data_IF_385152626246
#
_entry.id   IF_385152626246
#
_cell.length_a   1.000
_cell.length_b   1.000
_cell.length_c   1.000
_cell.angle_alpha   90.00
_cell.angle_beta   90.00
_cell.angle_gamma   90.00
#
_symmetry.space_group_name_H-M   'P 1'
#
loop_
_entity.id
_entity.type
_entity.pdbx_description
1 polymer ?
#
# COMPACT_ATOMS: atom_id res chain seq x y z
N UNK A 1 15.12 39.80 110.28
CA UNK A 1 15.02 39.89 108.95
C UNK A 1 13.56 39.08 108.24
N UNK A 2 12.86 40.24 107.41
CA UNK A 2 11.54 39.68 106.92
C UNK A 2 11.79 38.85 105.26
N UNK A 3 10.86 38.01 105.11
CA UNK A 3 9.43 38.49 104.49
C UNK A 3 9.03 36.97 104.45
N UNK A 4 7.64 37.06 104.54
CA UNK A 4 6.43 36.08 104.92
C UNK A 4 6.24 34.72 103.64
N UNK A 5 5.69 34.00 104.10
CA UNK A 5 4.51 32.56 103.52
C UNK A 5 3.74 33.18 102.18
N UNK A 6 3.81 32.72 100.87
CA UNK A 6 2.17 32.11 100.33
C UNK A 6 2.40 31.02 99.82
N UNK A 7 1.94 30.11 99.98
CA UNK A 7 1.82 29.04 99.31
C UNK A 7 0.35 29.03 97.98
N UNK A 8 1.09 28.30 96.86
CA UNK A 8 -0.08 28.04 95.89
C UNK A 8 0.22 26.69 95.34
N UNK A 9 -0.08 25.99 94.70
CA UNK A 9 -0.54 24.82 93.12
C UNK A 9 0.09 24.34 92.83
N UNK A 10 0.34 22.82 92.55
CA UNK A 10 0.16 21.92 91.23
C UNK A 10 0.17 22.55 90.03
N UNK A 11 1.38 21.52 89.29
CA UNK A 11 0.82 20.90 88.09
C UNK A 11 1.47 19.78 87.79
N UNK A 12 1.15 18.48 87.21
CA UNK A 12 1.96 17.60 86.03
C UNK A 12 2.38 17.99 85.30
N UNK A 13 3.72 17.84 84.78
CA UNK A 13 4.10 17.82 83.13
C UNK A 13 4.41 15.93 82.97
N UNK A 14 3.48 15.54 82.30
CA UNK A 14 3.97 14.66 80.85
C UNK A 14 4.91 14.88 80.30
N UNK A 15 5.99 13.98 79.62
CA UNK A 15 6.76 14.44 78.52
C UNK A 15 5.79 13.61 77.46
N UNK A 16 5.64 15.14 75.80
CA UNK A 16 5.51 14.47 74.85
C UNK A 16 6.16 14.54 73.61
N UNK A 17 5.80 13.35 72.92
CA UNK A 17 6.92 12.82 72.39
C UNK A 17 6.19 13.29 70.60
N UNK A 18 7.20 14.61 70.02
CA UNK A 18 6.64 14.72 68.79
C UNK A 18 6.73 13.93 68.10
N UNK A 19 5.64 12.78 67.28
CA UNK A 19 5.80 12.65 66.20
C UNK A 19 4.97 13.47 64.93
N UNK A 20 6.48 13.79 64.06
CA UNK A 20 6.02 14.45 62.60
C UNK A 20 5.46 13.69 61.83
N UNK A 21 4.24 13.84 61.43
CA UNK A 21 3.58 12.96 59.98
C UNK A 21 3.85 14.01 59.57
N UNK A 22 4.86 13.24 58.46
CA UNK A 22 5.00 14.05 56.99
C UNK A 22 4.02 13.03 56.35
N UNK A 23 2.95 13.97 55.77
CA UNK A 23 1.88 13.66 54.92
C UNK A 23 2.81 13.05 53.46
N UNK A 24 2.63 12.08 53.41
CA UNK A 24 3.56 11.71 51.69
C UNK A 24 2.20 11.86 51.10
N UNK A 25 1.88 13.00 50.09
CA UNK A 25 0.92 12.88 49.33
C UNK A 25 1.16 12.31 48.25
N UNK A 26 0.74 10.98 48.07
CA UNK A 26 0.94 9.83 46.59
C UNK A 26 -0.48 10.93 45.90
N UNK A 27 1.20 11.63 45.29
CA UNK A 27 0.42 11.66 43.66
C UNK A 27 0.15 10.23 42.85
N UNK A 28 -1.04 10.46 42.71
CA UNK A 28 -1.62 9.07 41.75
C UNK A 28 -1.23 9.61 40.67
N UNK A 29 -0.02 9.16 39.71
CA UNK A 29 -0.43 9.34 38.65
C UNK A 29 -1.47 8.67 37.78
N UNK A 30 -2.09 9.34 37.15
CA UNK A 30 -3.17 8.56 36.12
C UNK A 30 -1.90 7.90 34.96
N UNK A 31 -2.49 6.91 34.78
CA UNK A 31 -1.78 6.23 33.87
C UNK A 31 -2.49 6.52 32.79
N UNK A 32 -1.76 7.40 32.09
CA UNK A 32 -2.36 7.61 30.42
C UNK A 32 -2.27 6.54 29.85
N UNK A 33 -3.29 5.61 29.51
CA UNK A 33 -2.97 4.50 28.66
C UNK A 33 -3.60 5.47 27.10
N UNK A 34 -1.69 5.47 26.76
CA UNK A 34 -1.96 5.74 25.23
C UNK A 34 -2.57 4.83 24.49
N UNK A 35 -3.91 5.31 23.69
CA UNK A 35 -4.52 4.33 23.20
C UNK A 35 -3.76 4.33 21.88
N UNK A 36 -3.22 2.85 21.42
CA UNK A 36 -1.84 2.98 20.44
C UNK A 36 -2.73 2.69 19.69
N UNK A 37 -2.63 4.21 18.22
CA UNK A 37 -3.52 3.84 16.84
C UNK A 37 -3.08 2.58 15.99
N UNK A 38 -4.64 1.20 15.69
CA UNK A 38 -4.29 0.83 15.28
C UNK A 38 -3.40 0.36 13.84
N UNK A 39 -2.50 0.02 13.69
CA UNK A 39 -0.99 -0.21 12.07
C UNK A 39 -2.45 -0.92 11.49
N UNK A 40 -2.41 -0.22 10.02
CA UNK A 40 -2.96 -1.12 9.19
C UNK A 40 -1.96 -1.04 7.87
N UNK A 41 -0.73 -1.26 8.19
CA UNK A 41 -0.21 -1.32 7.38
C UNK A 41 -0.04 -2.46 6.80
N UNK A 42 0.78 -2.97 5.11
CA UNK A 42 0.24 -4.30 4.65
C UNK A 42 0.97 -3.86 3.02
N UNK A 43 2.06 -5.75 3.24
CA UNK A 43 2.37 -5.89 2.12
C UNK A 43 2.04 -7.12 1.19
N UNK A 44 2.92 -6.64 0.16
CA UNK A 44 2.46 -7.81 -0.77
C UNK A 44 3.89 -8.38 -1.70
N UNK A 45 4.28 -8.98 -1.76
CA UNK A 45 5.36 -10.16 -2.63
C UNK A 45 5.48 -10.39 -3.73
N UNK A 46 4.10 -10.80 -3.88
CA UNK A 46 3.30 -11.30 -5.21
C UNK A 46 4.49 -13.01 -5.24
N UNK A 47 4.61 -13.72 -4.24
CA UNK A 47 5.02 -14.81 -4.25
C UNK A 47 4.10 -15.40 -5.26
N UNK A 48 2.86 -15.45 -4.43
CA UNK A 48 2.04 -16.35 -6.09
C UNK A 48 0.48 -15.46 -6.06
N UNK A 49 0.33 -15.29 -7.59
CA UNK A 49 -0.91 -14.24 -7.76
C UNK A 49 -2.14 -15.21 -7.55
N UNK A 50 -2.25 -16.67 -7.47
CA UNK A 50 -3.16 -17.62 -6.81
C UNK A 50 -3.70 -17.00 -5.00
N UNK A 51 -2.81 -16.69 -4.75
CA UNK A 51 -2.67 -15.86 -3.13
C UNK A 51 -3.20 -14.86 -3.07
N UNK A 52 -2.69 -14.00 -3.96
CA UNK A 52 -2.69 -12.56 -3.90
C UNK A 52 -4.33 -12.29 -4.33
N UNK A 53 -4.84 -13.26 -4.98
CA UNK A 53 -6.22 -13.22 -5.93
C UNK A 53 -7.43 -13.33 -4.50
N UNK A 54 -6.92 -14.72 -4.09
CA UNK A 54 -7.45 -15.13 -2.46
C UNK A 54 -7.68 -14.43 -1.56
N UNK A 55 -6.79 -13.26 -1.27
CA UNK A 55 -5.96 -12.58 -0.16
C UNK A 55 -7.30 -11.21 -0.53
N UNK A 56 -7.65 -11.41 -1.51
CA UNK A 56 -8.61 -9.89 -2.39
C UNK A 56 -8.18 -9.32 -3.13
N UNK A 57 -6.94 -8.99 -3.66
CA UNK A 57 -6.83 -8.78 -4.53
C UNK A 57 -7.91 -8.64 -6.22
N UNK A 58 -8.07 -8.64 -6.84
CA UNK A 58 -8.86 -8.27 -8.12
C UNK A 58 -8.21 -7.89 -9.46
N UNK A 59 -8.34 -9.02 -10.41
CA UNK A 59 -7.71 -8.46 -11.36
C UNK A 59 -9.16 -8.63 -13.03
N UNK A 60 -8.56 -7.33 -14.00
CA UNK A 60 -9.78 -6.94 -14.20
C UNK A 60 -9.35 -6.29 -15.47
N UNK A 61 -10.27 -6.87 -16.56
CA UNK A 61 -9.61 -6.73 -17.97
C UNK A 61 -10.70 -6.26 -18.75
N UNK A 62 -10.57 -4.55 -19.08
CA UNK A 62 -11.55 -3.54 -19.63
C UNK A 62 -11.15 -3.42 -21.14
N UNK A 63 -10.17 -4.03 -21.51
CA UNK A 63 -9.80 -4.26 -22.85
C UNK A 63 -10.38 -3.64 -23.91
N UNK A 64 -10.39 -3.30 -25.43
CA UNK A 64 -11.05 -3.41 -26.46
C UNK A 64 -10.17 -3.17 -28.03
N UNK A 65 -10.14 -4.43 -28.13
CA UNK A 65 -10.37 -5.68 -28.37
C UNK A 65 -10.01 -6.84 -27.27
N UNK A 66 -10.30 -7.05 -26.10
CA UNK A 66 -9.98 -7.62 -25.09
C UNK A 66 -9.68 -9.26 -25.51
N UNK A 67 -8.29 -9.60 -25.08
CA UNK A 67 -8.31 -10.89 -25.14
C UNK A 67 -8.18 -12.19 -24.47
N UNK A 68 -8.11 -12.87 -24.03
CA UNK A 68 -8.11 -14.10 -22.57
C UNK A 68 -7.36 -13.87 -21.39
N UNK A 69 -6.43 -12.88 -21.63
CA UNK A 69 -5.65 -13.04 -20.20
C UNK A 69 -6.11 -11.56 -19.46
N UNK A 70 -5.11 -11.76 -18.27
CA UNK A 70 -5.53 -10.82 -16.98
C UNK A 70 -3.89 -10.20 -16.18
N UNK A 71 -4.00 -9.88 -15.27
CA UNK A 71 -2.64 -9.44 -14.22
C UNK A 71 -2.77 -11.58 -13.65
N UNK A 72 -1.65 -11.91 -13.94
CA UNK A 72 -0.77 -13.56 -13.81
C UNK A 72 0.51 -13.46 -12.90
N UNK A 73 0.69 -14.67 -12.98
CA UNK A 73 2.16 -15.65 -12.42
C UNK A 73 3.16 -14.52 -13.36
N UNK A 74 4.15 -13.67 -13.13
CA UNK A 74 5.67 -13.71 -13.79
C UNK A 74 5.76 -15.62 -14.49
N UNK A 75 6.55 -14.66 -15.38
CA UNK A 75 7.26 -15.76 -16.21
C UNK A 75 8.75 -15.83 -16.85
N UNK A 76 9.54 -15.89 -15.79
CA UNK A 76 10.57 -16.00 -16.39
C UNK A 76 11.55 -17.25 -16.33
N UNK A 77 11.88 -17.51 -17.53
CA UNK A 77 12.74 -18.58 -18.02
C UNK A 77 14.12 -18.35 -17.60
N UNK A 78 14.38 -19.63 -17.04
CA UNK A 78 15.72 -19.98 -16.60
C UNK A 78 15.65 -21.66 -17.12
N UNK A 79 16.75 -21.90 -17.87
CA UNK A 79 17.26 -23.23 -18.29
C UNK A 79 15.87 -24.08 -19.33
N UNK A 80 15.04 -23.28 -20.06
CA UNK A 80 14.17 -23.74 -20.94
C UNK A 80 12.69 -24.53 -19.96
N UNK A 81 12.75 -23.71 -18.65
CA UNK A 81 11.68 -24.28 -17.69
C UNK A 81 10.86 -23.29 -17.38
N UNK A 82 9.74 -22.97 -18.08
CA UNK A 82 8.65 -22.05 -17.60
C UNK A 82 7.66 -22.23 -16.74
N UNK A 83 7.75 -20.45 -16.05
CA UNK A 83 6.55 -20.98 -15.23
C UNK A 83 5.87 -19.63 -15.86
N UNK A 84 4.22 -20.00 -15.29
CA UNK A 84 3.21 -19.50 -15.83
C UNK A 84 2.37 -19.66 -17.35
N UNK A 85 1.53 -18.58 -17.98
CA UNK A 85 0.84 -19.19 -19.11
C UNK A 85 1.43 -18.13 -20.60
N UNK A 86 1.84 -16.77 -19.78
CA UNK A 86 2.61 -16.09 -20.91
C UNK A 86 4.33 -16.41 -21.20
N UNK A 87 5.19 -16.07 -21.54
CA UNK A 87 6.88 -15.66 -22.07
C UNK A 87 7.26 -14.63 -21.40
N UNK A 88 7.98 -14.68 -20.56
CA UNK A 88 8.96 -13.36 -20.24
C UNK A 88 9.95 -13.64 -19.96
N UNK A 89 10.97 -12.53 -20.34
CA UNK A 89 12.31 -12.69 -19.89
C UNK A 89 12.82 -11.92 -18.48
N UNK A 90 11.45 -11.18 -17.97
CA UNK A 90 12.12 -10.29 -16.74
C UNK A 90 12.22 -11.44 -15.01
N UNK A 91 12.52 -11.48 -14.48
CA UNK A 91 12.66 -12.38 -13.20
C UNK A 91 12.30 -11.59 -12.19
N UNK A 92 11.42 -11.72 -11.48
CA UNK A 92 11.36 -10.75 -9.93
C UNK A 92 12.15 -9.68 -9.50
N UNK A 93 11.70 -9.24 -8.77
CA UNK A 93 12.71 -7.66 -8.25
C UNK A 93 13.17 -8.86 -6.81
N UNK A 94 12.18 -9.12 -6.24
CA UNK A 94 12.94 -10.14 -4.91
C UNK A 94 12.09 -11.43 -4.98
N UNK A 95 12.66 -12.24 -4.47
CA UNK A 95 12.24 -13.88 -4.35
C UNK A 95 12.10 -14.70 -3.61
N UNK A 96 11.48 -15.61 -2.88
CA UNK A 96 12.32 -16.33 -1.97
C UNK A 96 12.01 -17.78 -3.01
N UNK A 97 11.25 -18.04 -3.42
CA UNK A 97 11.31 -19.43 -3.95
C UNK A 97 11.97 -19.44 -5.48
N UNK A 98 11.38 -18.79 -6.50
CA UNK A 98 11.27 -18.76 -7.94
C UNK A 98 11.29 -17.03 -8.32
N UNK A 99 12.25 -17.01 -9.02
CA UNK A 99 11.96 -15.84 -10.18
C UNK A 99 10.50 -15.70 -10.80
N UNK A 100 9.91 -15.87 -10.74
CA UNK A 100 8.84 -15.73 -11.18
C UNK A 100 7.62 -15.15 -10.19
N UNK A 101 8.34 -14.89 -9.06
CA UNK A 101 7.21 -14.17 -7.69
C UNK A 101 7.41 -12.99 -8.47
N UNK A 102 6.38 -12.28 -8.73
CA UNK A 102 6.17 -11.06 -9.27
C UNK A 102 4.07 -11.31 -9.93
N UNK A 103 4.03 -9.64 -10.23
CA UNK A 103 2.63 -9.92 -11.24
C UNK A 103 3.13 -9.35 -12.35
N UNK A 104 2.48 -9.76 -13.45
CA UNK A 104 2.93 -9.74 -14.43
C UNK A 104 1.81 -9.18 -15.43
N UNK A 105 1.58 -8.18 -16.36
CA UNK A 105 0.24 -8.22 -17.37
C UNK A 105 1.03 -7.99 -18.84
N UNK A 106 0.51 -8.99 -19.68
CA UNK A 106 0.82 -9.31 -20.51
C UNK A 106 0.35 -8.39 -22.15
N UNK A 107 0.80 -8.35 -23.27
CA UNK A 107 -0.11 -7.43 -24.14
C UNK A 107 -0.78 -8.02 -24.75
N UNK A 108 -1.25 -9.44 -24.56
CA UNK A 108 -2.70 -10.85 -24.62
C UNK A 108 -4.04 -10.51 -23.98
N UNK A 109 -3.42 -9.82 -22.69
CA UNK A 109 -5.16 -8.68 -22.19
C UNK A 109 -5.69 -7.76 -23.50
N UNK A 110 -5.31 -7.65 -24.71
CA UNK A 110 -5.91 -7.29 -25.70
C UNK A 110 -5.65 -8.37 -26.86
N UNK A 111 -6.95 -8.15 -27.64
CA UNK A 111 -6.56 -9.07 -29.23
C UNK A 111 -6.34 -8.11 -30.37
N UNK A 112 -5.73 -8.59 -31.13
CA UNK A 112 -5.63 -8.30 -32.48
C UNK A 112 -4.86 -6.38 -31.98
N UNK A 113 -5.46 -5.31 -33.00
CA UNK A 113 -5.40 -4.01 -32.16
C UNK A 113 -6.60 -4.02 -31.17
N UNK A 114 -5.42 -3.35 -30.23
CA UNK A 114 -6.85 -3.14 -28.97
C UNK A 114 -6.20 -1.85 -28.53
N UNK A 115 -6.98 -1.39 -27.78
CA UNK A 115 -6.44 -0.63 -26.14
C UNK A 115 -6.89 -0.74 -25.14
N UNK A 116 -5.94 -1.29 -24.89
CA UNK A 116 -5.16 -2.44 -23.12
C UNK A 116 -5.60 -1.28 -22.47
N UNK A 117 -6.73 -2.02 -21.03
CA UNK A 117 -6.80 -1.22 -19.74
C UNK A 117 -7.36 -2.52 -19.19
N UNK A 118 -6.29 -3.13 -18.84
CA UNK A 118 -6.26 -3.84 -17.65
C UNK A 118 -5.83 -3.44 -16.23
N UNK A 119 -6.47 -4.07 -15.36
CA UNK A 119 -6.71 -3.10 -13.67
C UNK A 119 -5.93 -4.95 -13.21
N UNK A 120 -5.22 -4.32 -12.08
CA UNK A 120 -4.83 -5.02 -11.07
C UNK A 120 -5.17 -4.05 -9.72
N UNK A 121 -6.63 -4.62 -8.68
CA UNK A 121 -6.41 -3.84 -7.40
C UNK A 121 -6.35 -4.68 -6.10
N UNK A 122 -5.61 -3.64 -5.47
CA UNK A 122 -5.32 -4.04 -4.01
C UNK A 122 -6.83 -4.60 -3.32
N UNK A 123 -6.52 -5.58 -2.38
CA UNK A 123 -7.42 -5.59 -1.12
C UNK A 123 -7.79 -4.22 -0.52
N UNK A 124 -9.27 -4.14 -0.10
CA UNK A 124 -9.50 -2.55 0.51
C UNK A 124 -8.64 -2.87 2.15
N UNK A 125 -7.97 -1.42 1.63
CA UNK A 125 -6.88 -0.63 2.79
C UNK A 125 -7.40 0.40 3.75
N UNK A 126 -7.41 0.05 4.76
CA UNK A 126 -8.01 1.50 5.66
C UNK A 126 -6.66 2.45 5.51
N UNK A 127 -6.81 3.67 4.68
CA UNK A 127 -6.31 4.75 4.28
C UNK A 127 -7.22 5.87 5.18
N UNK A 128 -6.28 6.87 5.39
CA UNK A 128 -6.29 8.52 6.00
C UNK A 128 -5.28 9.18 4.90
N UNK A 129 -5.37 10.32 5.04
CA UNK A 129 -4.16 11.48 4.71
C UNK A 129 -3.10 11.12 5.15
N UNK A 130 -2.21 10.81 5.11
CA UNK A 130 -0.97 10.89 5.55
C UNK A 130 -0.26 9.76 5.28
N UNK A 131 -0.52 8.67 5.21
CA UNK A 131 -0.34 7.42 5.06
C UNK A 131 0.38 7.03 3.48
N UNK A 132 1.32 5.80 2.92
CA UNK A 132 1.96 6.14 2.46
C UNK A 132 1.91 4.85 1.28
N UNK A 133 2.42 4.68 0.45
CA UNK A 133 2.73 3.47 -0.44
C UNK A 133 3.28 3.02 -1.57
N UNK A 134 4.22 2.06 -1.90
CA UNK A 134 5.16 2.10 -2.47
C UNK A 134 5.14 0.64 -3.74
N UNK A 135 5.92 0.73 -4.38
CA UNK A 135 5.73 -0.88 -5.14
C UNK A 135 7.05 -0.45 -6.23
N UNK A 136 7.42 -1.72 -6.99
CA UNK A 136 8.41 -1.46 -8.17
C UNK A 136 7.54 -2.09 -9.53
N UNK A 137 8.24 -1.26 -10.66
CA UNK A 137 7.69 -1.86 -11.60
C UNK A 137 8.73 -1.64 -12.87
N UNK A 138 8.46 -2.32 -14.19
CA UNK A 138 9.53 -2.61 -15.11
C UNK A 138 8.64 -2.73 -16.61
N UNK A 139 9.28 -2.77 -17.15
CA UNK A 139 8.85 -3.24 -18.90
C UNK A 139 10.31 -4.28 -18.63
N UNK A 140 10.27 -4.92 -20.07
CA UNK A 140 10.80 -5.69 -20.79
C UNK A 140 11.98 -5.13 -21.54
N UNK A 141 13.48 -5.70 -21.48
CA UNK A 141 14.49 -5.02 -22.01
C UNK A 141 14.85 -6.11 -23.14
N UNK A 142 15.44 -5.32 -24.50
CA UNK A 142 15.32 -4.38 -25.04
C UNK A 142 13.68 -3.87 -25.04
N UNK A 143 13.55 -2.37 -25.36
CA UNK A 143 11.86 -1.91 -25.50
C UNK A 143 11.94 -2.21 -26.90
N UNK A 144 11.01 -2.78 -27.37
CA UNK A 144 10.56 -3.02 -28.66
C UNK A 144 9.21 -2.26 -28.93
N UNK A 145 8.34 -2.62 -28.25
CA UNK A 145 6.59 -1.56 -28.15
C UNK A 145 6.76 -1.03 -26.49
N UNK A 146 6.51 0.18 -26.72
CA UNK A 146 6.17 1.23 -25.78
C UNK A 146 4.97 0.25 -24.95
N UNK A 147 5.37 0.37 -23.59
CA UNK A 147 4.73 -0.06 -22.43
C UNK A 147 3.90 1.49 -21.68
N UNK A 148 3.13 1.50 -21.01
CA UNK A 148 2.34 2.32 -20.21
C UNK A 148 1.23 2.29 -19.15
N UNK A 149 1.37 2.85 -17.76
CA UNK A 149 0.63 2.47 -16.81
C UNK A 149 0.51 2.89 -16.06
N UNK A 150 -0.93 3.31 -15.48
CA UNK A 150 -1.21 4.43 -14.41
C UNK A 150 -1.38 3.77 -13.39
N UNK A 151 -1.38 4.67 -12.20
CA UNK A 151 -1.59 4.00 -10.80
C UNK A 151 -2.74 4.86 -10.58
N UNK A 152 -3.90 4.75 -9.89
CA UNK A 152 -5.02 5.71 -9.49
C UNK A 152 -5.51 4.99 -7.85
N UNK A 153 -6.07 5.75 -7.12
CA UNK A 153 -6.79 5.85 -6.04
C UNK A 153 -8.79 5.44 -6.24
N UNK A 154 -9.45 4.75 -5.78
CA UNK A 154 -10.66 5.04 -5.25
C UNK A 154 -10.44 5.90 -4.65
N UNK A 155 -10.99 6.84 -4.02
CA UNK A 155 -11.69 8.14 -3.47
C UNK A 155 -12.93 7.81 -2.29
N UNK A 156 -13.52 7.13 -2.98
CA UNK A 156 -15.22 7.24 -2.57
C UNK A 156 -15.58 6.40 -1.60
N UNK A 157 -15.18 4.75 -2.24
CA UNK A 157 -15.25 3.58 -1.69
C UNK A 157 -14.68 2.08 -1.86
N UNK A 158 -14.29 1.11 -1.35
CA UNK A 158 -13.67 -0.45 -1.45
C UNK A 158 -14.33 -1.03 -2.44
N UNK A 159 -15.12 -0.66 -3.20
CA UNK A 159 -15.32 -1.17 -4.78
C UNK A 159 -14.68 -1.87 -5.74
N UNK A 160 -15.12 -2.30 -7.19
CA UNK A 160 -13.77 -2.58 -7.80
C UNK A 160 -14.59 -1.97 -9.23
N UNK A 161 -15.53 -0.87 -8.96
CA UNK A 161 -15.69 -0.27 -10.37
C UNK A 161 -14.66 0.62 -11.63
N UNK A 162 -14.23 0.05 -12.22
CA UNK A 162 -13.13 0.45 -12.71
C UNK A 162 -13.72 1.03 -14.34
N UNK A 163 -14.95 0.91 -14.61
CA UNK A 163 -16.09 1.76 -15.62
C UNK A 163 -16.41 0.36 -16.66
N UNK A 164 -16.15 0.32 -17.92
CA UNK A 164 -16.85 -0.74 -18.89
C UNK A 164 -16.45 -0.27 -20.05
N UNK A 165 -15.13 0.84 -20.12
CA UNK A 165 -14.69 1.15 -21.62
C UNK A 165 -13.13 1.23 -21.21
N UNK A 166 -12.16 1.53 -22.31
CA UNK A 166 -10.86 1.40 -22.18
C UNK A 166 -10.54 2.36 -21.90
N UNK A 167 -11.40 3.90 -21.83
CA UNK A 167 -11.05 5.49 -21.54
C UNK A 167 -11.60 5.06 -20.02
N UNK A 168 -12.60 5.00 -19.71
CA UNK A 168 -13.14 5.09 -18.32
C UNK A 168 -12.28 4.51 -17.15
N UNK A 169 -12.20 5.09 -15.98
CA UNK A 169 -11.85 4.89 -14.52
C UNK A 169 -12.73 3.80 -13.45
N UNK A 170 -14.28 4.81 -13.70
CA UNK A 170 -15.04 4.23 -12.73
C UNK A 170 -14.96 5.00 -11.38
N UNK A 171 -15.01 4.43 -10.34
CA UNK A 171 -14.14 4.65 -8.86
C UNK A 171 -13.05 5.52 -9.06
N UNK A 172 -12.32 4.73 -9.61
CA UNK A 172 -10.83 5.38 -9.72
C UNK A 172 -10.40 6.72 -10.30
N UNK A 173 -10.83 7.93 -9.13
CA UNK A 173 -11.10 9.30 -9.65
C UNK A 173 -9.39 10.14 -9.23
N UNK A 174 -9.04 9.55 -8.50
CA UNK A 174 -7.03 10.38 -8.43
C UNK A 174 -6.29 9.46 -8.47
N UNK A 175 -5.71 9.95 -9.85
CA UNK A 175 -4.31 9.55 -10.54
C UNK A 175 -3.01 9.81 -9.63
N UNK A 176 -2.58 9.12 -9.34
CA UNK A 176 -1.14 9.37 -9.13
C UNK A 176 -0.03 9.53 -9.54
N UNK A 177 0.27 8.42 -10.70
CA UNK A 177 1.14 8.72 -11.95
C UNK A 177 0.69 8.04 -12.99
N UNK A 178 0.89 8.43 -14.35
CA UNK A 178 0.72 8.00 -15.93
C UNK A 178 2.46 7.65 -16.12
N UNK A 179 2.97 6.72 -15.85
CA UNK A 179 4.22 6.28 -17.01
C UNK A 179 4.36 5.97 -17.86
N UNK A 180 4.89 6.60 -18.63
CA UNK A 180 5.24 6.83 -20.10
C UNK A 180 3.83 7.16 -20.71
N UNK A 181 3.33 8.44 -20.49
CA UNK A 181 1.97 8.76 -21.01
C UNK A 181 2.39 9.29 -22.47
N UNK A 182 3.36 8.87 -22.88
CA UNK A 182 3.60 9.22 -24.31
C UNK A 182 3.67 8.17 -25.31
N UNK A 183 3.96 6.84 -24.63
CA UNK A 183 3.98 5.73 -25.10
C UNK A 183 5.31 5.66 -26.08
N UNK A 184 6.90 5.62 -25.68
CA UNK A 184 7.92 6.12 -26.03
C UNK A 184 8.76 4.95 -25.47
N UNK A 185 9.81 4.62 -26.01
CA UNK A 185 10.50 3.43 -25.74
C UNK A 185 11.48 3.97 -24.74
N UNK A 186 11.70 5.02 -24.19
CA UNK A 186 12.79 5.29 -23.28
C UNK A 186 11.89 5.97 -21.79
N UNK A 187 10.34 6.04 -22.14
CA UNK A 187 9.44 6.50 -20.58
C UNK A 187 8.84 5.37 -19.93
N UNK A 188 9.40 4.34 -20.12
CA UNK A 188 8.94 3.28 -19.06
C UNK A 188 10.21 2.75 -18.54
N UNK A 189 10.13 2.37 -16.92
CA UNK A 189 11.53 2.03 -16.72
C UNK A 189 11.76 0.12 -17.32
N UNK A 190 12.82 -0.08 -17.93
CA UNK A 190 13.57 -1.41 -18.11
C UNK A 190 14.53 -2.01 -16.82
N UNK A 191 14.59 -1.71 -15.83
CA UNK A 191 15.01 -2.35 -14.74
C UNK A 191 13.83 -2.06 -13.10
N UNK A 192 13.57 -2.96 -12.32
CA UNK A 192 12.78 -2.52 -11.21
C UNK A 192 13.21 -1.03 -10.68
N UNK A 193 12.03 -0.63 -10.82
CA UNK A 193 12.11 1.08 -10.34
C UNK A 193 10.68 1.16 -9.20
N UNK A 194 11.51 1.71 -8.05
CA UNK A 194 10.75 2.06 -7.18
C UNK A 194 9.79 3.61 -7.25
N UNK A 195 8.38 3.65 -7.17
CA UNK A 195 7.41 4.98 -7.11
C UNK A 195 7.15 4.50 -5.69
N UNK A 196 6.90 5.55 -5.02
CA UNK A 196 6.05 5.83 -3.77
C UNK A 196 5.17 7.32 -3.38
N UNK A 197 4.53 7.00 -3.12
CA UNK A 197 3.23 8.20 -2.71
C UNK A 197 2.72 8.31 -1.21
N UNK A 198 2.49 9.28 -0.82
CA UNK A 198 1.98 9.63 0.28
C UNK A 198 0.05 9.91 -0.48
N UNK A 199 -0.76 9.36 0.19
CA UNK A 199 -2.10 8.96 0.08
C UNK A 199 -2.22 11.07 1.28
N UNK A 200 -3.10 11.38 -0.04
CA UNK A 200 -3.80 13.18 0.26
C UNK A 200 -5.16 13.65 -0.09
N UNK A 201 -5.14 14.54 0.43
CA UNK A 201 -6.41 15.12 -0.85
C UNK A 201 -7.64 14.36 -0.31
N UNK A 202 -8.22 12.92 0.31
CA UNK A 202 -8.96 12.74 0.88
C UNK A 202 -10.14 13.42 1.71
N UNK A 203 -11.57 13.25 1.34
CA UNK A 203 -12.12 14.17 2.07
C UNK A 203 -12.64 13.87 3.25
N UNK A 204 -12.12 12.89 4.11
CA UNK A 204 -12.29 12.18 5.23
C UNK A 204 -11.28 12.59 6.02
N UNK A 205 -11.79 12.89 7.66
CA UNK A 205 -10.92 12.86 8.31
C UNK A 205 -10.45 11.50 9.18
N UNK A 206 -11.16 10.36 9.34
CA UNK A 206 -11.04 8.93 9.58
C UNK A 206 -10.64 8.31 8.30
N UNK A 207 -10.14 7.62 9.07
CA UNK A 207 -9.66 6.02 7.81
C UNK A 207 -10.97 5.39 7.26
N UNK A 208 -10.30 5.27 5.90
CA UNK A 208 -11.45 4.47 5.02
C UNK A 208 -11.19 3.40 4.57
N UNK A 209 -12.04 2.37 4.38
CA UNK A 209 -11.81 0.96 3.58
C UNK A 209 -11.33 1.78 2.18
N UNK A 210 -10.43 2.08 1.44
CA UNK A 210 -10.73 1.99 -0.12
C UNK A 210 -9.11 1.36 -0.90
N UNK A 211 -9.40 1.39 -2.08
CA UNK A 211 -8.19 0.71 -2.78
C UNK A 211 -7.52 1.49 -4.00
N UNK A 212 -6.21 1.01 -4.08
CA UNK A 212 -5.72 1.34 -5.30
C UNK A 212 -5.38 0.52 -6.30
N UNK A 213 -5.44 1.37 -7.61
CA UNK A 213 -5.33 0.34 -8.90
C UNK A 213 -4.00 0.64 -9.72
N UNK A 214 -3.71 -0.31 -10.41
CA UNK A 214 -2.71 -0.48 -11.19
C UNK A 214 -3.15 -0.91 -12.76
N UNK A 215 -3.18 -0.15 -13.28
CA UNK A 215 -3.92 -0.39 -14.33
C UNK A 215 -2.74 0.02 -16.07
N UNK A 216 -2.33 -1.00 -16.41
CA UNK A 216 -1.96 -1.12 -17.85
C UNK A 216 -3.16 -0.97 -19.05
N UNK A 217 -2.65 0.12 -19.16
CA UNK A 217 -3.30 1.29 -19.99
C UNK A 217 -2.86 1.57 -21.53
N UNK A 218 -2.66 1.07 -22.55
CA UNK A 218 -2.00 1.14 -23.76
C UNK A 218 -2.84 1.37 -25.34
N UNK A 219 -3.02 2.44 -25.65
CA UNK A 219 -3.02 2.93 -27.22
C UNK A 219 -2.52 1.87 -28.02
N UNK A 220 -3.23 1.70 -29.18
CA UNK A 220 -2.83 1.35 -30.10
C UNK A 220 -1.73 -0.13 -29.53
N UNK A 221 -2.12 -0.83 -28.61
CA UNK A 221 -1.45 -2.25 -28.07
C UNK A 221 -2.09 -3.43 -29.27
N UNK A 222 -1.89 -4.47 -27.75
CA UNK A 222 -2.00 -5.87 -28.26
C UNK A 222 -1.31 -6.64 -29.21
N UNK A 223 -1.72 -7.70 -29.58
CA UNK A 223 -0.86 -8.55 -30.89
C UNK A 223 -0.58 -8.06 -31.90
N UNK A 224 -1.40 -7.40 -32.54
CA UNK A 224 -1.12 -6.30 -33.87
C UNK A 224 -1.11 -5.00 -33.58
N UNK A 225 -0.75 -4.70 -32.53
CA UNK A 225 -0.44 -3.46 -32.30
C UNK A 225 0.90 -2.87 -31.84
N UNK A 226 1.22 -1.34 -32.60
CA UNK A 226 2.54 -1.25 -32.80
C UNK A 226 3.50 -0.27 -30.99
N UNK A 227 2.19 -0.51 -30.05
CA UNK A 227 2.63 -0.53 -28.34
C UNK A 227 2.65 -1.73 -27.77
N UNK A 228 2.54 -1.57 -26.71
CA UNK A 228 2.41 -2.75 -25.20
C UNK A 228 3.16 -4.09 -25.96
N UNK A 229 3.95 -4.08 -24.82
CA UNK A 229 4.63 -6.00 -24.66
C UNK A 229 4.25 -6.46 -23.19
N UNK A 230 5.03 -6.07 -22.04
CA UNK A 230 4.71 -6.40 -20.91
C UNK A 230 5.22 -5.78 -19.94
N UNK A 231 4.44 -5.60 -18.31
CA UNK A 231 4.66 -4.62 -17.49
C UNK A 231 4.65 -5.81 -16.10
N UNK A 232 5.62 -5.60 -15.43
CA UNK A 232 5.76 -6.50 -14.24
C UNK A 232 5.35 -5.44 -13.14
N UNK A 233 4.68 -5.71 -11.87
CA UNK A 233 4.62 -4.80 -10.29
C UNK A 233 4.95 -5.78 -9.85
N UNK A 234 5.81 -5.52 -8.74
CA UNK A 234 6.05 -5.90 -7.39
C UNK A 234 6.52 -5.50 -6.31
N UNK A 235 6.83 -5.84 -4.95
CA UNK A 235 7.19 -5.56 -3.33
C UNK A 235 6.03 -4.19 -3.40
N UNK A 236 5.15 -4.35 -3.44
CA UNK A 236 3.95 -3.97 -2.86
C UNK A 236 3.74 -3.43 -1.53
N UNK A 237 4.03 -1.88 -1.00
CA UNK A 237 4.03 -1.86 0.56
C UNK A 237 3.22 -0.91 0.91
N UNK A 238 2.43 -0.92 1.60
CA UNK A 238 1.17 0.34 2.39
C UNK A 238 1.61 0.45 3.99
N UNK A 239 1.95 1.57 3.97
CA UNK A 239 2.57 2.13 5.87
C UNK A 239 1.44 3.24 6.36
N UNK A 240 0.56 2.57 7.18
CA UNK A 240 -0.43 3.68 7.72
C UNK A 240 0.49 4.33 8.93
N UNK A 241 0.28 5.47 8.82
CA UNK A 241 0.71 6.34 9.69
C UNK A 241 0.30 6.32 11.04
N UNK A 242 1.14 6.40 12.17
CA UNK A 242 0.64 6.15 13.80
C UNK A 242 0.10 7.88 14.13
#
# INVERSE_FOLDING_TARGET
MKIKFTAVFALLLMLTSAFILQACREETLKEVTTVQEPDYSYTEEFDSIQKVINNGWRAINRSQQAGDENWQQGSYIADNIKGGPFYSGISARSYKASANEYALCPYTVGYGLATINCWLLTPPLMMKNGDRFSFYTRTSSPVNYPDRMQVWLNTKNDGLNVGNDPAETGDFDKMFIDINPSQTATGYPTTWTKYEFTISGLPYTSPKKLRIGFRYYVTGGGPSGSNSNEVGIDDFEFISVK
#
